data_IF_247833566597
#
_entry.id   IF_247833566597
#
_cell.length_a   1.000
_cell.length_b   1.000
_cell.length_c   1.000
_cell.angle_alpha   90.00
_cell.angle_beta   90.00
_cell.angle_gamma   90.00
#
_symmetry.space_group_name_H-M   'P 1'
#
loop_
_entity.id
_entity.type
_entity.pdbx_description
1 polymer ?
#
# COMPACT_ATOMS: atom_id res chain seq x y z
N UNK A 1 -22.46 -53.49 27.88
CA UNK A 1 -22.52 -52.74 26.52
C UNK A 1 -23.60 -51.77 26.69
N UNK A 2 -24.17 -51.07 27.60
CA UNK A 2 -25.35 -49.95 28.05
C UNK A 2 -24.74 -48.62 28.44
N UNK A 3 -23.35 -48.21 29.43
CA UNK A 3 -23.03 -47.05 29.33
C UNK A 3 -22.22 -46.13 28.71
N UNK A 4 -22.05 -46.46 27.60
CA UNK A 4 -21.49 -46.17 26.48
C UNK A 4 -22.61 -45.04 25.66
N UNK A 5 -23.71 -45.57 25.23
CA UNK A 5 -24.64 -44.99 24.44
C UNK A 5 -25.04 -43.93 25.26
N UNK A 6 -25.28 -43.90 26.71
CA UNK A 6 -26.08 -42.85 27.43
C UNK A 6 -25.40 -41.50 27.39
N UNK A 7 -23.57 -41.94 27.77
CA UNK A 7 -23.07 -40.53 27.24
C UNK A 7 -23.11 -39.81 26.26
N UNK A 8 -23.57 -40.70 25.10
CA UNK A 8 -22.97 -40.42 23.93
C UNK A 8 -24.35 -39.09 23.74
N UNK A 9 -25.29 -39.51 24.43
CA UNK A 9 -26.74 -38.59 24.11
C UNK A 9 -26.47 -37.34 25.06
N UNK A 10 -25.92 -37.35 26.35
CA UNK A 10 -25.48 -36.09 26.45
C UNK A 10 -25.23 -34.80 26.28
N UNK A 11 -24.12 -35.09 25.51
CA UNK A 11 -23.37 -33.91 24.37
C UNK A 11 -24.38 -33.40 23.39
N UNK A 12 -25.41 -33.99 23.39
CA UNK A 12 -26.59 -33.06 22.65
C UNK A 12 -27.69 -32.28 23.51
N UNK A 13 -28.12 -32.12 24.32
CA UNK A 13 -29.11 -32.29 25.34
C UNK A 13 -28.33 -30.57 26.08
N UNK A 14 -26.92 -30.49 26.05
CA UNK A 14 -25.85 -29.08 26.70
C UNK A 14 -26.49 -27.84 25.94
N UNK A 15 -26.70 -27.15 26.79
CA UNK A 15 -26.54 -25.52 26.44
C UNK A 15 -25.14 -24.71 26.04
N UNK A 16 -24.83 -24.47 24.96
CA UNK A 16 -23.43 -24.56 24.89
C UNK A 16 -23.35 -22.83 25.62
N UNK A 17 -22.18 -22.22 26.66
CA UNK A 17 -22.32 -21.32 27.34
C UNK A 17 -21.55 -20.26 26.41
N UNK A 18 -21.99 -19.46 26.16
CA UNK A 18 -21.32 -18.43 24.63
C UNK A 18 -20.19 -17.40 25.21
N UNK A 19 -19.50 -17.58 24.83
CA UNK A 19 -18.31 -16.30 26.02
C UNK A 19 -18.15 -15.80 24.72
N UNK A 20 -18.45 -14.16 24.76
CA UNK A 20 -17.95 -13.40 23.96
C UNK A 20 -16.65 -13.08 24.36
N UNK A 21 -15.57 -12.38 23.43
CA UNK A 21 -14.61 -12.09 23.64
C UNK A 21 -14.11 -10.84 22.23
N UNK A 22 -13.64 -9.75 22.59
CA UNK A 22 -13.25 -8.85 21.87
C UNK A 22 -11.48 -9.07 20.99
N UNK A 23 -11.48 -9.39 20.20
CA UNK A 23 -10.58 -10.17 19.08
C UNK A 23 -10.22 -8.94 18.28
N UNK A 24 -8.80 -8.15 18.62
CA UNK A 24 -8.47 -7.39 17.64
C UNK A 24 -7.58 -8.45 16.85
N UNK A 25 -8.29 -7.92 15.22
CA UNK A 25 -8.06 -8.69 14.28
C UNK A 25 -7.43 -7.46 13.42
N UNK A 26 -6.66 -7.73 12.76
CA UNK A 26 -5.95 -6.97 11.52
C UNK A 26 -6.37 -6.73 10.68
N UNK A 27 -7.08 -5.76 9.67
CA UNK A 27 -7.68 -5.05 8.89
C UNK A 27 -6.63 -4.81 7.50
N UNK A 28 -6.29 -5.67 6.40
CA UNK A 28 -5.57 -5.43 5.60
C UNK A 28 -5.86 -4.09 4.91
N UNK A 29 -5.34 -3.07 5.07
CA UNK A 29 -5.78 -1.57 4.26
C UNK A 29 -4.90 -1.86 2.70
N UNK A 30 -4.92 -0.69 2.19
CA UNK A 30 -4.36 -0.32 0.90
C UNK A 30 -3.38 0.77 1.25
N UNK A 31 -2.53 0.49 0.56
CA UNK A 31 -0.78 1.16 0.46
C UNK A 31 -1.11 2.35 -0.12
N UNK A 32 -0.75 3.18 0.76
CA UNK A 32 -0.92 4.75 0.44
C UNK A 32 0.58 4.48 0.15
N UNK A 33 0.81 5.41 -0.96
CA UNK A 33 2.46 5.96 -1.76
C UNK A 33 1.85 7.37 -1.70
N UNK A 34 2.98 8.08 -0.61
CA UNK A 34 2.89 9.64 -0.80
C UNK A 34 4.21 10.13 -2.35
N UNK A 35 3.57 11.11 -2.70
CA UNK A 35 4.14 11.88 -3.91
C UNK A 35 6.28 12.42 -3.10
N UNK A 36 6.35 12.02 -4.01
CA UNK A 36 8.28 12.25 -3.33
C UNK A 36 8.40 13.77 -3.69
N UNK A 37 9.40 13.77 -2.60
CA UNK A 37 9.30 15.59 -2.84
C UNK A 37 10.39 15.84 -4.01
N UNK A 38 10.62 14.92 -4.96
CA UNK A 38 11.42 15.07 -5.61
C UNK A 38 10.43 15.48 -7.03
N UNK A 39 9.30 15.63 -7.06
CA UNK A 39 8.33 15.82 -7.58
C UNK A 39 7.70 17.03 -7.42
N UNK A 40 7.95 18.07 -8.65
CA UNK A 40 8.12 19.32 -8.54
C UNK A 40 5.86 19.32 -9.15
N UNK A 41 5.42 20.36 -8.84
CA UNK A 41 4.22 20.94 -9.20
C UNK A 41 4.38 22.05 -10.81
N UNK A 42 5.46 22.57 -10.69
CA UNK A 42 5.91 23.38 -11.78
C UNK A 42 7.87 23.19 -12.31
N UNK A 43 7.95 22.50 -13.43
CA UNK A 43 9.40 22.43 -13.90
C UNK A 43 10.13 24.28 -14.58
N UNK A 44 11.24 23.38 -14.84
CA UNK A 44 11.87 24.52 -15.35
C UNK A 44 11.73 24.80 -16.71
N UNK A 45 10.88 24.44 -17.70
CA UNK A 45 10.33 24.72 -18.74
C UNK A 45 9.21 25.98 -18.73
N UNK A 46 8.53 25.57 -17.28
CA UNK A 46 6.91 26.29 -17.29
C UNK A 46 7.70 27.82 -17.33
N UNK A 47 9.00 27.95 -16.97
CA UNK A 47 9.69 29.73 -16.81
C UNK A 47 10.19 30.37 -17.91
N UNK A 48 10.36 29.35 -18.96
CA UNK A 48 10.42 30.17 -20.43
C UNK A 48 9.42 30.69 -21.28
N UNK A 49 9.73 31.32 -22.25
CA UNK A 49 8.81 31.91 -23.08
C UNK A 49 9.46 31.65 -24.44
N UNK A 50 8.80 31.38 -25.45
CA UNK A 50 8.86 31.14 -26.87
C UNK A 50 9.82 32.12 -27.62
N UNK A 51 10.00 33.30 -27.03
CA UNK A 51 10.79 34.41 -27.45
C UNK A 51 11.86 34.29 -26.99
N UNK A 52 12.24 33.81 -25.75
CA UNK A 52 13.53 33.64 -25.27
C UNK A 52 14.69 32.63 -26.60
N UNK A 53 16.03 33.12 -26.22
CA UNK A 53 17.13 32.26 -27.03
C UNK A 53 17.08 31.26 -26.77
N UNK A 54 17.79 30.32 -28.06
CA UNK A 54 17.68 29.03 -27.66
C UNK A 54 18.43 28.27 -26.45
N UNK A 55 19.29 28.58 -26.65
CA UNK A 55 20.49 27.98 -25.18
C UNK A 55 19.31 28.13 -23.60
N UNK A 56 19.25 29.14 -23.46
CA UNK A 56 17.86 29.60 -22.88
C UNK A 56 17.24 28.10 -22.59
N UNK A 57 15.92 28.09 -23.45
CA UNK A 57 15.31 27.26 -23.55
C UNK A 57 15.87 25.51 -23.31
N UNK A 58 16.92 25.31 -24.10
CA UNK A 58 17.67 24.29 -23.76
C UNK A 58 18.07 23.72 -22.91
N UNK A 59 18.67 24.89 -21.84
CA UNK A 59 19.06 24.78 -20.27
C UNK A 59 17.66 24.32 -19.96
N UNK A 60 16.95 25.08 -19.75
CA UNK A 60 15.31 24.69 -18.86
C UNK A 60 14.92 22.81 -19.43
N UNK A 61 15.05 22.65 -20.46
CA UNK A 61 14.78 21.68 -21.16
C UNK A 61 15.52 19.95 -20.68
N UNK A 62 16.89 20.55 -20.44
CA UNK A 62 17.35 19.59 -19.45
C UNK A 62 17.20 19.39 -17.90
N UNK A 63 17.56 20.94 -17.57
CA UNK A 63 16.85 20.63 -16.13
C UNK A 63 15.44 20.04 -15.83
N UNK A 64 14.31 20.23 -16.62
CA UNK A 64 13.23 19.31 -16.66
C UNK A 64 13.27 18.00 -17.04
N UNK A 65 14.06 17.50 -17.83
CA UNK A 65 14.36 16.04 -17.85
C UNK A 65 15.01 15.56 -16.92
N UNK A 66 16.17 16.22 -15.79
CA UNK A 66 16.35 15.39 -14.75
C UNK A 66 15.48 15.61 -13.40
N UNK A 67 14.69 16.51 -13.33
CA UNK A 67 13.51 17.08 -12.74
C UNK A 67 12.62 15.86 -12.29
N UNK A 68 12.28 15.42 -13.95
CA UNK A 68 10.95 14.43 -14.16
C UNK A 68 11.47 12.79 -14.26
N UNK A 69 13.23 12.82 -13.83
CA UNK A 69 13.78 11.77 -13.97
C UNK A 69 13.79 11.42 -12.19
N UNK A 70 14.20 12.19 -12.03
CA UNK A 70 14.29 12.16 -9.97
C UNK A 70 12.93 11.50 -9.41
N UNK A 71 11.65 12.42 -9.51
CA UNK A 71 10.58 12.01 -9.58
C UNK A 71 10.14 10.34 -10.03
N UNK A 72 10.20 10.03 -10.85
CA UNK A 72 10.09 8.78 -11.68
C UNK A 72 10.35 7.41 -11.00
N UNK A 73 11.99 8.12 -10.89
CA UNK A 73 12.64 6.72 -9.89
C UNK A 73 12.03 6.78 -8.51
N UNK A 74 12.16 7.54 -7.70
CA UNK A 74 11.59 7.61 -6.41
C UNK A 74 10.03 7.16 -6.33
N UNK A 75 8.87 7.52 -7.19
CA UNK A 75 7.98 7.01 -6.99
C UNK A 75 7.88 5.65 -7.74
N UNK A 76 8.40 5.06 -8.25
CA UNK A 76 8.74 3.66 -9.07
C UNK A 76 8.95 2.79 -8.05
N UNK A 77 10.18 3.38 -6.90
CA UNK A 77 10.71 2.75 -5.72
C UNK A 77 9.24 2.68 -4.85
N UNK A 78 8.38 3.71 -4.99
CA UNK A 78 7.81 3.59 -3.62
C UNK A 78 6.58 2.75 -3.79
N UNK A 79 6.36 3.15 -5.23
CA UNK A 79 5.12 1.62 -5.92
C UNK A 79 5.62 0.38 -5.24
N UNK A 80 6.70 0.11 -5.92
CA UNK A 80 7.64 -1.18 -5.54
C UNK A 80 7.77 -1.88 -4.40
N UNK A 81 7.52 -0.66 -3.10
CA UNK A 81 7.65 -0.80 -1.92
C UNK A 81 6.12 -1.25 -1.27
N UNK A 82 5.32 -0.66 -2.13
CA UNK A 82 4.08 -1.01 -2.03
C UNK A 82 3.45 -2.31 -2.48
N UNK A 83 3.72 -2.69 -3.32
CA UNK A 83 3.47 -3.87 -4.56
C UNK A 83 4.18 -4.84 -4.01
N UNK A 84 5.46 -4.95 -3.40
CA UNK A 84 6.26 -6.24 -3.06
C UNK A 84 5.73 -6.53 -1.30
N UNK A 85 4.91 -6.06 -0.62
CA UNK A 85 5.12 -6.06 0.64
C UNK A 85 4.24 -7.52 0.70
N UNK A 86 5.01 -8.33 1.93
CA UNK A 86 4.25 -9.82 1.58
C UNK A 86 2.78 -9.49 2.57
N UNK A 87 1.94 -10.24 1.50
CA UNK A 87 0.50 -10.69 2.34
C UNK A 87 1.10 -11.17 3.88
N UNK A 88 2.06 -11.16 4.93
CA UNK A 88 2.28 -11.80 5.78
C UNK A 88 0.88 -12.20 6.44
N UNK A 89 0.17 -12.31 6.78
CA UNK A 89 -1.34 -12.17 7.30
C UNK A 89 -2.42 -12.27 7.13
N UNK A 90 -2.40 -12.87 5.47
CA UNK A 90 -3.26 -14.01 5.44
C UNK A 90 -3.80 -14.86 4.97
N UNK A 91 -2.71 -15.74 5.37
CA UNK A 91 -2.71 -17.12 5.52
C UNK A 91 -2.31 -17.94 7.58
N UNK A 92 -3.39 -17.26 7.68
CA UNK A 92 -3.30 -18.20 9.20
C UNK A 92 -4.88 -18.06 9.45
N UNK A 93 -5.50 -18.88 9.01
CA UNK A 93 -6.37 -19.97 9.11
C UNK A 93 -6.95 -20.53 8.23
#
# INVERSE_FOLDING_TARGET
MLTISVLALAGCAGKPVIQTQVVEKPVAVLCRVETPAECKSAYAVDRVSVNDDSLTINRALRAEIEERWACEIKLLAALKGCNNLPQKELNHE
#
